data_IF_965169410687
#
_entry.id   IF_965169410687
#
_cell.length_a   1.000
_cell.length_b   1.000
_cell.length_c   1.000
_cell.angle_alpha   90.00
_cell.angle_beta   90.00
_cell.angle_gamma   90.00
#
_symmetry.space_group_name_H-M   'P 1'
#
loop_
_entity.id
_entity.type
_entity.pdbx_description
1 polymer ?
#
# COMPACT_ATOMS: atom_id res chain seq x y z
N UNK A 1 26.07 28.68 -12.76
CA UNK A 1 24.75 28.25 -13.07
C UNK A 1 24.49 27.09 -13.12
N UNK A 2 24.68 26.18 -13.42
CA UNK A 2 24.98 24.44 -13.06
C UNK A 2 25.06 24.12 -11.51
N UNK A 3 26.00 24.78 -11.41
CA UNK A 3 26.79 24.30 -9.76
C UNK A 3 25.00 24.96 -8.71
N UNK A 4 24.47 25.86 -9.18
CA UNK A 4 23.32 26.29 -8.13
C UNK A 4 21.96 25.32 -8.92
N UNK A 5 21.96 24.87 -10.10
CA UNK A 5 20.99 23.99 -10.12
C UNK A 5 20.77 22.50 -9.85
N UNK A 6 22.42 22.13 -10.04
CA UNK A 6 22.33 20.63 -9.19
C UNK A 6 22.19 20.48 -7.38
N UNK A 7 22.70 21.53 -6.77
CA UNK A 7 22.37 21.62 -5.00
C UNK A 7 20.91 22.12 -5.36
N UNK A 8 20.04 22.96 -6.46
CA UNK A 8 18.60 22.75 -5.50
C UNK A 8 17.95 21.83 -5.98
N UNK A 9 18.34 20.68 -6.69
CA UNK A 9 18.08 19.16 -7.11
C UNK A 9 18.36 18.21 -5.89
N UNK A 10 19.69 18.45 -5.76
CA UNK A 10 20.11 17.69 -4.66
C UNK A 10 19.21 17.46 -3.01
N UNK A 11 18.72 19.04 -3.01
CA UNK A 11 18.12 19.60 -1.72
C UNK A 11 16.78 19.13 -1.77
N UNK A 12 16.16 19.24 -2.79
CA UNK A 12 14.68 18.78 -3.17
C UNK A 12 14.63 17.00 -2.99
N UNK A 13 15.36 16.31 -3.65
CA UNK A 13 15.71 14.85 -3.83
C UNK A 13 15.76 13.98 -2.21
N UNK A 14 16.97 15.15 -1.43
CA UNK A 14 16.84 14.69 0.05
C UNK A 14 15.88 14.57 1.22
N UNK A 15 14.90 16.48 0.38
CA UNK A 15 13.64 16.32 1.16
C UNK A 15 13.08 15.38 0.99
N UNK A 16 12.38 14.87 -0.55
CA UNK A 16 11.65 14.03 -0.75
C UNK A 16 11.97 12.72 -0.31
N UNK A 17 13.01 12.14 0.01
CA UNK A 17 13.24 11.19 0.36
C UNK A 17 13.30 10.83 2.23
N UNK A 18 13.43 12.16 2.65
CA UNK A 18 13.25 12.27 3.76
C UNK A 18 11.86 12.41 4.65
N UNK A 19 10.66 12.70 3.93
CA UNK A 19 9.56 12.68 3.94
C UNK A 19 9.07 11.61 3.58
N UNK A 20 9.44 10.68 2.63
CA UNK A 20 9.22 9.47 2.90
C UNK A 20 9.62 8.57 3.51
N UNK A 21 10.49 8.82 4.09
CA UNK A 21 11.41 7.74 5.21
C UNK A 21 10.52 8.44 6.48
N UNK A 22 9.88 9.49 7.01
CA UNK A 22 8.69 9.54 8.06
C UNK A 22 7.52 8.81 7.83
N UNK A 23 7.64 8.26 7.02
CA UNK A 23 6.16 7.56 6.88
C UNK A 23 6.75 6.13 6.56
N UNK A 24 7.80 5.70 6.30
CA UNK A 24 7.87 4.16 6.04
C UNK A 24 8.54 3.74 7.55
N UNK A 25 9.65 4.55 8.03
CA UNK A 25 10.29 4.08 9.17
C UNK A 25 9.33 3.59 10.21
N UNK A 26 8.73 4.44 10.53
CA UNK A 26 7.57 4.82 11.70
C UNK A 26 6.51 2.85 11.27
N UNK A 27 6.28 2.94 10.63
CA UNK A 27 4.75 1.81 9.97
C UNK A 27 5.81 0.75 10.29
N UNK A 28 7.23 0.41 9.24
CA UNK A 28 7.45 -0.57 9.60
C UNK A 28 8.12 -1.33 10.60
N UNK A 29 8.26 -0.11 11.95
CA UNK A 29 9.08 -0.26 13.17
C UNK A 29 7.99 -1.23 13.68
N UNK A 30 6.93 -0.38 13.70
CA UNK A 30 5.02 -0.77 14.08
C UNK A 30 4.77 -1.93 13.68
N UNK A 31 4.97 -2.79 12.14
CA UNK A 31 4.57 -3.85 11.89
C UNK A 31 5.86 -4.54 12.50
N UNK A 32 7.25 -4.41 12.69
CA UNK A 32 8.41 -5.42 12.98
C UNK A 32 7.59 -5.93 14.21
N UNK A 33 7.29 -4.89 15.43
CA UNK A 33 7.04 -4.96 16.61
C UNK A 33 5.05 -5.99 16.93
N UNK A 34 4.97 -5.60 16.01
CA UNK A 34 3.46 -5.84 15.61
C UNK A 34 3.54 -7.92 15.47
N UNK A 35 4.31 -7.90 14.63
CA UNK A 35 4.76 -9.26 14.10
C UNK A 35 5.43 -10.07 14.86
N UNK A 36 5.93 -9.45 15.83
CA UNK A 36 6.55 -10.59 17.36
C UNK A 36 5.18 -10.53 18.00
N UNK A 37 4.27 -10.07 17.83
CA UNK A 37 3.19 -10.48 19.11
C UNK A 37 2.45 -11.35 18.35
N UNK A 38 1.34 -12.15 18.94
CA UNK A 38 0.25 -13.27 18.66
C UNK A 38 -0.73 -11.84 17.62
N UNK A 39 -0.75 -10.98 17.76
CA UNK A 39 -2.09 -9.93 17.50
C UNK A 39 -2.27 -10.25 15.78
N UNK A 40 -0.81 -10.44 15.38
CA UNK A 40 -0.64 -10.23 13.69
C UNK A 40 -1.52 -11.53 13.17
N UNK A 41 -0.99 -12.52 13.80
CA UNK A 41 -1.72 -13.94 13.41
C UNK A 41 -3.31 -13.80 13.66
N UNK A 42 -3.93 -13.25 14.48
CA UNK A 42 -5.03 -13.40 15.39
C UNK A 42 -5.50 -12.54 13.59
N UNK A 43 -5.36 -11.42 13.38
CA UNK A 43 -5.56 -10.35 12.30
C UNK A 43 -5.78 -11.08 10.97
N UNK A 44 -4.66 -10.96 10.51
CA UNK A 44 -4.44 -12.08 9.73
C UNK A 44 -5.42 -13.63 9.38
N UNK A 45 -5.32 -14.70 10.81
CA UNK A 45 -6.53 -15.57 10.61
C UNK A 45 -8.00 -14.86 10.19
N UNK A 46 -8.41 -14.07 10.68
CA UNK A 46 -10.00 -13.34 10.37
C UNK A 46 -10.29 -12.79 8.97
N UNK A 47 -8.77 -11.96 8.51
CA UNK A 47 -9.03 -11.60 6.80
C UNK A 47 -8.31 -12.99 6.03
N UNK A 48 -8.01 -14.13 6.20
CA UNK A 48 -7.21 -15.20 5.48
C UNK A 48 -8.30 -15.63 4.57
N UNK A 49 -9.60 -15.50 4.78
CA UNK A 49 -10.72 -15.94 3.58
C UNK A 49 -10.84 -14.84 2.55
N UNK A 50 -10.40 -13.81 2.73
CA UNK A 50 -10.40 -12.63 1.94
C UNK A 50 -9.37 -12.61 1.19
N UNK A 51 -7.93 -13.14 1.77
CA UNK A 51 -6.98 -12.80 1.11
C UNK A 51 -6.50 -13.87 0.23
N UNK A 52 -6.92 -15.56 0.64
CA UNK A 52 -7.11 -16.36 0.18
C UNK A 52 -7.87 -16.46 -1.44
N UNK A 53 -8.66 -15.75 -1.54
CA UNK A 53 -9.64 -15.29 -3.17
C UNK A 53 -7.76 -14.92 -4.32
N UNK A 54 -6.85 -14.23 -3.36
CA UNK A 54 -6.04 -13.54 -4.13
C UNK A 54 -4.86 -15.15 -4.06
N UNK A 55 -5.18 -15.58 -3.05
CA UNK A 55 -3.62 -16.76 -3.26
C UNK A 55 -2.71 -16.13 -2.10
N UNK A 56 -2.69 -15.07 -1.12
CA UNK A 56 -2.46 -14.19 -0.61
C UNK A 56 -2.42 -14.30 1.17
N UNK A 57 -1.15 -14.76 1.60
CA UNK A 57 -1.31 -15.11 3.25
C UNK A 57 -1.98 -14.00 3.79
N UNK A 58 -2.88 -14.27 4.33
CA UNK A 58 -3.61 -13.21 5.84
C UNK A 58 -2.90 -11.86 6.21
N UNK A 59 -1.78 -12.01 6.57
CA UNK A 59 -0.71 -10.92 6.82
C UNK A 59 -0.97 -9.78 5.91
N UNK A 60 -1.16 -10.02 4.78
CA UNK A 60 -1.05 -9.18 3.73
C UNK A 60 -2.54 -7.92 3.58
N UNK A 61 -3.46 -8.72 4.34
CA UNK A 61 -4.14 -7.86 4.19
C UNK A 61 -4.04 -6.02 4.89
N UNK A 62 -3.33 -6.41 6.19
CA UNK A 62 -2.34 -5.21 6.63
C UNK A 62 -1.69 -4.62 5.64
N UNK A 63 -0.91 -4.93 5.16
CA UNK A 63 -0.51 -3.82 3.98
C UNK A 63 -1.71 -3.11 3.11
N UNK A 64 -2.78 -3.76 2.91
CA UNK A 64 -3.44 -3.57 2.11
C UNK A 64 -4.56 -2.12 2.49
N UNK A 65 -4.38 -2.80 3.78
CA UNK A 65 -5.05 -1.37 4.84
C UNK A 65 -4.35 -0.35 4.83
N UNK A 66 -3.17 -0.49 5.24
CA UNK A 66 -2.19 0.56 5.49
C UNK A 66 -1.83 1.23 4.43
N UNK A 67 -2.01 0.87 2.97
CA UNK A 67 -1.69 1.00 1.89
C UNK A 67 -3.14 2.22 1.07
N UNK A 68 -4.11 1.28 1.59
CA UNK A 68 -5.45 2.24 1.13
C UNK A 68 -5.61 3.45 2.28
N UNK A 69 -5.77 3.20 3.40
CA UNK A 69 -6.07 4.10 4.57
C UNK A 69 -5.61 5.08 4.91
N UNK A 70 -3.95 5.13 4.96
CA UNK A 70 -2.89 5.65 5.03
C UNK A 70 -2.24 6.17 3.30
N UNK A 71 -1.55 5.21 2.99
CA UNK A 71 -1.08 6.28 2.10
C UNK A 71 0.02 4.55 1.16
N UNK A 72 0.54 4.60 -0.07
CA UNK A 72 1.12 4.02 -0.71
C UNK A 72 2.28 3.26 0.07
N UNK A 73 3.04 4.76 0.43
CA UNK A 73 4.26 4.00 1.27
C UNK A 73 4.43 3.34 2.51
N UNK A 74 3.15 3.51 3.61
CA UNK A 74 2.72 2.94 4.05
C UNK A 74 2.64 1.39 3.73
N UNK A 75 1.85 1.01 3.06
CA UNK A 75 1.65 -0.25 2.59
C UNK A 75 3.11 -0.93 2.02
N UNK A 76 3.54 -0.21 1.06
CA UNK A 76 5.22 -0.85 0.55
C UNK A 76 6.00 -0.83 1.56
N UNK A 77 6.09 -0.01 2.49
CA UNK A 77 7.23 -0.21 4.21
C UNK A 77 6.90 -1.95 5.10
N UNK A 78 5.46 -2.33 4.74
CA UNK A 78 5.58 -3.61 5.34
C UNK A 78 5.72 -4.73 4.64
N UNK A 79 6.09 -4.97 2.96
CA UNK A 79 6.00 -6.03 2.75
C UNK A 79 7.18 -6.95 2.85
N UNK A 80 8.44 -5.92 3.38
CA UNK A 80 10.08 -6.92 3.36
C UNK A 80 9.70 -7.19 4.92
N UNK A 81 8.20 -7.20 5.53
CA UNK A 81 8.25 -8.21 6.63
C UNK A 81 7.48 -9.36 6.29
N UNK A 82 7.08 -9.80 4.88
CA UNK A 82 6.28 -10.37 4.94
C UNK A 82 7.26 -11.51 3.50
N UNK A 83 7.11 -12.47 4.46
CA UNK A 83 8.01 -13.98 3.25
C UNK A 83 6.65 -13.81 2.02
N UNK A 84 7.15 -13.79 1.40
CA UNK A 84 6.10 -13.59 0.03
C UNK A 84 7.10 -14.41 -0.93
N UNK A 85 5.94 -15.52 -1.70
CA UNK A 85 6.66 -15.14 -3.16
C UNK A 85 6.68 -14.27 -4.29
N UNK A 86 7.40 -13.94 -5.31
CA UNK A 86 7.53 -13.35 -6.07
C UNK A 86 6.06 -12.94 -6.88
N UNK A 87 5.45 -14.24 -6.76
CA UNK A 87 4.40 -13.93 -7.43
C UNK A 87 3.39 -13.20 -6.56
N UNK A 88 3.30 -13.83 -5.41
CA UNK A 88 2.31 -13.16 -4.19
C UNK A 88 2.62 -11.23 -4.23
N UNK A 89 4.09 -11.20 -4.43
CA UNK A 89 4.57 -10.00 -3.95
C UNK A 89 4.15 -8.99 -5.29
N UNK A 90 3.88 -9.91 -6.22
CA UNK A 90 3.43 -8.86 -7.60
C UNK A 90 1.68 -9.01 -7.62
N UNK A 91 1.30 -9.60 -7.18
CA UNK A 91 -0.26 -9.57 -6.97
C UNK A 91 -0.77 -8.27 -6.09
N UNK A 92 0.47 -8.85 -4.88
CA UNK A 92 -0.30 -7.74 -3.82
C UNK A 92 0.03 -6.57 -4.45
N UNK A 93 1.20 -6.01 -5.11
CA UNK A 93 1.42 -4.25 -5.70
C UNK A 93 0.66 -4.33 -6.48
N UNK A 94 0.22 -4.89 -7.55
CA UNK A 94 -0.85 -4.62 -8.44
C UNK A 94 -2.29 -4.01 -7.66
N UNK A 95 -2.56 -5.02 -6.69
CA UNK A 95 -3.82 -4.61 -6.45
C UNK A 95 -3.60 -2.97 -5.05
N UNK A 96 -2.32 -2.92 -4.77
CA UNK A 96 -2.02 -1.73 -3.91
C UNK A 96 -1.78 -0.73 -4.72
N UNK A 97 -1.20 -0.61 -6.10
CA UNK A 97 -1.15 0.26 -6.83
C UNK A 97 -1.89 0.88 -7.55
N UNK A 98 -2.91 -0.17 -7.45
CA UNK A 98 -4.58 0.20 -8.41
C UNK A 98 -5.29 0.63 -7.00
N UNK A 99 -5.86 0.55 -5.96
CA UNK A 99 -6.20 0.93 -4.82
C UNK A 99 -5.91 2.20 -3.62
N UNK A 100 -4.89 2.18 -4.11
CA UNK A 100 -4.05 2.92 -2.87
C UNK A 100 -4.80 4.28 -2.40
N UNK A 101 -4.36 4.69 -1.19
CA UNK A 101 -5.09 6.10 -0.69
C UNK A 101 -6.24 6.40 -1.10
N UNK A 102 -6.89 5.73 -0.70
CA UNK A 102 -8.91 5.78 -0.61
C UNK A 102 -8.96 7.11 -0.61
N UNK A 103 -8.65 7.09 1.13
CA UNK A 103 -9.21 8.38 1.92
C UNK A 103 -9.05 9.95 1.28
N UNK A 104 -7.42 9.70 0.59
CA UNK A 104 -7.04 10.89 -0.01
C UNK A 104 -7.66 11.26 -1.50
N UNK A 105 -7.91 10.39 -1.86
CA UNK A 105 -8.13 10.56 -3.54
C UNK A 105 -9.78 10.95 -2.90
N UNK A 106 -10.65 10.02 -2.48
CA UNK A 106 -11.67 10.47 -1.95
C UNK A 106 -12.09 11.53 -1.84
N UNK A 107 -10.99 12.45 -1.04
CA UNK A 107 -11.31 13.60 -0.97
C UNK A 107 -11.00 14.80 -1.91
N UNK A 108 -10.09 14.40 -2.94
CA UNK A 108 -9.68 15.48 -4.31
C UNK A 108 -11.32 15.06 -4.65
N UNK A 109 -11.39 13.78 -5.17
CA UNK A 109 -12.80 13.52 -5.85
C UNK A 109 -14.01 14.69 -5.34
N UNK A 110 -14.29 14.57 -3.98
CA UNK A 110 -15.40 14.96 -3.52
C UNK A 110 -15.24 16.94 -3.91
N UNK A 111 -13.90 17.43 -3.72
CA UNK A 111 -13.58 18.76 -4.06
C UNK A 111 -13.44 19.04 -5.56
N UNK A 112 -13.31 18.22 -6.12
CA UNK A 112 -13.69 18.53 -7.62
C UNK A 112 -15.22 17.93 -8.20
N UNK A 113 -16.23 18.02 -7.42
CA UNK A 113 -17.70 17.80 -7.35
C UNK A 113 -17.59 16.96 -8.25
N UNK A 114 -16.95 15.36 -8.75
CA UNK A 114 -16.72 14.38 -9.69
C UNK A 114 -18.23 13.44 -9.10
N UNK A 115 -17.97 12.49 -9.51
CA UNK A 115 -19.40 10.86 -8.88
C UNK A 115 -18.11 10.14 -8.04
N UNK A 116 -17.41 10.76 -6.88
CA UNK A 116 -16.55 10.18 -6.31
C UNK A 116 -17.22 8.52 -6.06
N UNK A 117 -18.31 8.35 -5.24
CA UNK A 117 -19.12 6.80 -5.04
C UNK A 117 -18.52 6.02 -6.39
N UNK A 118 -18.75 6.37 -7.36
CA UNK A 118 -18.55 5.45 -8.56
C UNK A 118 -17.03 5.06 -9.31
N UNK A 119 -16.38 6.23 -8.83
CA UNK A 119 -14.81 6.27 -9.25
C UNK A 119 -14.29 5.76 -7.85
N UNK A 120 -14.57 5.64 -6.71
CA UNK A 120 -14.29 4.65 -5.69
C UNK A 120 -14.70 3.53 -5.87
N UNK A 121 -15.68 3.00 -6.19
CA UNK A 121 -16.16 1.68 -6.58
C UNK A 121 -15.56 0.88 -8.04
N UNK A 122 -15.10 1.95 -9.15
CA UNK A 122 -14.42 1.32 -9.79
C UNK A 122 -13.16 0.97 -10.17
N UNK A 123 -12.45 1.75 -8.44
CA UNK A 123 -10.54 1.34 -8.60
C UNK A 123 -10.63 0.02 -8.00
N UNK A 124 -11.73 -0.01 -6.50
CA UNK A 124 -11.96 -1.33 -5.88
C UNK A 124 -12.28 -2.44 -6.41
N UNK A 125 -12.96 -2.36 -7.84
CA UNK A 125 -13.32 -3.40 -8.56
C UNK A 125 -12.51 -3.73 -9.72
N UNK A 126 -11.76 -2.65 -9.92
CA UNK A 126 -10.36 -2.92 -10.82
C UNK A 126 -9.32 -3.57 -10.19
N UNK A 127 -9.08 -3.18 -8.91
CA UNK A 127 -8.15 -3.84 -8.16
C UNK A 127 -8.22 -5.42 -7.61
N UNK A 128 -9.63 -5.96 -7.25
CA UNK A 128 -10.37 -7.28 -7.24
C UNK A 128 -10.41 -7.61 -8.38
N UNK A 129 -10.19 -7.34 -9.33
CA UNK A 129 -10.40 -7.68 -11.06
C UNK A 129 -8.41 -8.30 -11.72
N UNK A 130 -7.99 -7.50 -11.09
CA UNK A 130 -6.23 -7.16 -11.68
C UNK A 130 -5.57 -8.51 -10.25
N UNK A 131 -5.83 -8.40 -9.17
CA UNK A 131 -5.83 -9.14 -7.77
C UNK A 131 -5.67 -10.59 -8.58
N UNK A 132 -7.14 -11.24 -8.71
CA UNK A 132 -7.27 -12.38 -9.15
C UNK A 132 -6.54 -12.74 -10.18
N UNK A 133 -6.46 -12.04 -11.35
CA UNK A 133 -6.29 -12.31 -12.53
C UNK A 133 -4.96 -12.79 -12.48
N UNK A 134 -4.21 -12.18 -11.81
CA UNK A 134 -2.45 -12.23 -11.69
C UNK A 134 -2.43 -13.03 -10.74
N UNK A 135 -3.17 -13.15 -9.23
CA UNK A 135 -2.75 -14.03 -8.59
C UNK A 135 -2.84 -16.15 -9.40
N UNK A 136 -3.55 -15.58 -10.31
CA UNK A 136 -3.67 -17.17 -11.77
C UNK A 136 -2.85 -17.40 -12.33
N UNK A 137 -2.23 -16.38 -12.81
CA UNK A 137 -1.01 -16.72 -13.56
C UNK A 137 0.54 -16.54 -12.55
#
# INVERSE_FOLDING_TARGET
>A
MLAKFFLSVLKRTISSFLELAKIVIPVYTIMFFLSATPLLKIFAHFLSPVMAFFHLPGETALTLILGNFINLYAGIGTIPLLNLSPKQTNTLALILLTSHSQIFETAVFIKLKTRFLFLLFLRIFTAIIIGYLVSRL
#
